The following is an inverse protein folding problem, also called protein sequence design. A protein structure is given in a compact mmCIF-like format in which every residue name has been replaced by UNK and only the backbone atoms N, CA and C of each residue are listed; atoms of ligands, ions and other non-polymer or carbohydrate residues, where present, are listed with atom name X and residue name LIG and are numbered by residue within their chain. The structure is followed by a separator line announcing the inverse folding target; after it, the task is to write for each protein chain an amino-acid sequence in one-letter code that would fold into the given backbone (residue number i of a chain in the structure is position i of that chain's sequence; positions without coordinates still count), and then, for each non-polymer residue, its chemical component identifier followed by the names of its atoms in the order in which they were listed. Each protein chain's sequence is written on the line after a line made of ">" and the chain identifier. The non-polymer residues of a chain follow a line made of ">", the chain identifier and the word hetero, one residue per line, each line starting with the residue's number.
data_IF_463698240349
#
_entry.id   IF_463698240349
#
_cell.length_a   1.000
_cell.length_b   1.000
_cell.length_c   1.000
_cell.angle_alpha   90.00
_cell.angle_beta   90.00
_cell.angle_gamma   90.00
#
_symmetry.space_group_name_H-M   'P 1'
#
loop_
_entity.id
_entity.type
_entity.pdbx_description
1 polymer ?
#
# COMPACT_ATOMS: atom_id res chain seq x y z
N UNK A 1 -6.27 17.73 0.28
CA UNK A 1 -5.27 16.99 -0.70
C UNK A 1 -4.13 16.70 -0.88
N UNK A 2 -3.85 15.57 -0.58
CA UNK A 2 -2.60 14.68 -0.50
C UNK A 2 -1.46 15.92 -0.92
N UNK A 3 -0.55 16.10 -0.20
CA UNK A 3 0.66 16.76 -0.23
C UNK A 3 1.60 15.73 -0.20
N UNK A 4 1.77 15.16 -1.96
CA UNK A 4 3.13 14.13 -2.04
C UNK A 4 4.52 15.13 -1.70
N UNK A 5 5.45 14.35 -1.13
CA UNK A 5 6.75 14.69 -1.05
C UNK A 5 7.13 15.05 -2.35
N UNK A 6 7.74 16.25 -2.53
CA UNK A 6 9.00 16.46 -3.63
C UNK A 6 9.73 16.94 -2.78
N UNK A 7 10.70 15.69 -3.19
CA UNK A 7 11.99 16.21 -3.28
C UNK A 7 13.26 14.42 -3.65
N UNK A 8 13.98 14.60 -4.91
CA UNK A 8 15.18 13.73 -4.19
C UNK A 8 14.55 12.26 -5.28
N UNK A 9 14.42 11.72 -6.28
CA UNK A 9 14.98 11.31 -7.32
C UNK A 9 15.17 9.28 -6.89
N UNK A 10 14.61 8.78 -6.05
CA UNK A 10 15.15 7.26 -5.08
C UNK A 10 13.48 7.59 -4.57
N UNK A 11 12.08 7.30 -5.71
CA UNK A 11 10.78 6.81 -4.95
C UNK A 11 11.06 5.28 -4.76
N UNK A 12 11.28 5.00 -3.33
CA UNK A 12 11.32 3.44 -2.60
C UNK A 12 10.29 2.99 -2.50
N UNK A 13 10.43 1.57 -1.69
CA UNK A 13 9.17 0.62 -1.91
C UNK A 13 8.49 1.19 -0.81
N UNK A 14 9.11 1.74 0.24
CA UNK A 14 8.17 1.99 1.10
C UNK A 14 7.57 3.90 1.05
N UNK A 15 8.27 4.65 0.45
CA UNK A 15 7.04 5.65 -0.48
C UNK A 15 5.93 4.98 -1.05
N UNK A 16 6.00 4.06 -1.78
CA UNK A 16 4.79 2.91 -2.65
C UNK A 16 3.98 2.37 -1.54
N UNK A 17 4.12 1.72 -0.65
CA UNK A 17 3.77 1.27 0.46
C UNK A 17 2.49 2.47 1.70
N UNK A 18 3.98 3.59 1.71
CA UNK A 18 2.78 4.64 2.76
C UNK A 18 2.12 4.97 1.63
N UNK A 19 1.87 5.05 0.60
CA UNK A 19 1.08 5.81 -0.58
C UNK A 19 -0.24 5.09 -0.35
N UNK A 20 -0.02 3.30 -0.63
CA UNK A 20 -1.02 2.81 -0.89
C UNK A 20 -2.33 2.41 0.53
N UNK A 21 -1.03 3.02 1.87
CA UNK A 21 -1.58 3.11 2.77
C UNK A 21 -2.52 4.32 3.23
N UNK A 22 -2.22 4.93 3.00
CA UNK A 22 -2.90 6.76 2.76
C UNK A 22 -4.25 6.20 2.10
N UNK A 23 -3.94 5.95 0.74
CA UNK A 23 -5.61 5.39 0.23
C UNK A 23 -6.36 4.75 0.84
N UNK A 24 -6.38 3.20 1.39
CA UNK A 24 -6.63 2.14 1.96
C UNK A 24 -7.29 2.83 3.14
N UNK A 25 -6.63 3.30 3.81
CA UNK A 25 -7.35 4.71 5.19
C UNK A 25 -8.39 5.03 4.60
N UNK A 26 -8.38 5.83 3.88
CA UNK A 26 -9.60 6.79 2.58
C UNK A 26 -10.17 6.37 2.71
N UNK A 27 -10.49 5.03 1.81
CA UNK A 27 -11.23 4.46 1.49
C UNK A 27 -12.30 3.85 2.65
N UNK A 28 -11.73 3.13 3.04
CA UNK A 28 -11.89 2.43 4.52
C UNK A 28 -12.72 3.56 5.65
N UNK A 29 -12.25 4.47 5.84
CA UNK A 29 -12.99 5.76 6.85
C UNK A 29 -14.38 6.14 5.53
N UNK A 30 -14.08 6.53 4.58
CA UNK A 30 -15.73 6.96 3.38
C UNK A 30 -16.54 5.77 3.73
N UNK A 31 -16.33 4.28 3.73
CA UNK A 31 -17.28 3.72 3.45
C UNK A 31 -17.39 2.77 5.08
N UNK A 32 -16.69 3.12 5.84
CA UNK A 32 -16.77 2.98 7.73
C UNK A 32 -17.01 0.91 7.08
N UNK A 33 -15.65 0.45 6.73
CA UNK A 33 -15.01 -0.40 6.18
C UNK A 33 -14.62 -1.21 7.64
N UNK A 34 -14.19 -2.47 8.22
CA UNK A 34 -13.72 -2.52 9.00
C UNK A 34 -12.17 -2.97 8.74
N UNK A 35 -11.34 -2.31 9.75
CA UNK A 35 -10.01 -2.29 9.16
C UNK A 35 -9.37 -3.76 9.64
N UNK A 36 -9.30 -4.61 10.34
CA UNK A 36 -9.71 -5.83 9.71
C UNK A 36 -8.70 -6.45 8.55
N UNK A 37 -10.21 -5.92 8.01
CA UNK A 37 -9.87 -6.49 6.26
C UNK A 37 -8.14 -5.38 5.16
N UNK A 38 -7.68 -4.42 5.96
CA UNK A 38 -6.98 -3.22 6.33
C UNK A 38 -5.58 -4.60 5.28
N UNK A 39 -5.18 -4.96 5.86
CA UNK A 39 -3.86 -5.99 5.64
C UNK A 39 -4.26 -6.82 4.45
N UNK A 40 -5.48 -7.19 4.36
CA UNK A 40 -6.09 -7.90 3.01
C UNK A 40 -6.04 -7.53 1.54
N UNK A 41 -7.01 -6.12 1.97
CA UNK A 41 -6.54 -5.32 0.53
C UNK A 41 -5.43 -5.14 0.19
N UNK A 42 -4.37 -4.55 1.78
CA UNK A 42 -2.76 -3.97 1.25
C UNK A 42 -2.09 -5.23 0.40
N UNK A 43 -2.19 -6.31 1.31
CA UNK A 43 -1.49 -7.49 0.93
C UNK A 43 -2.00 -7.82 -0.72
N UNK A 44 -3.06 -7.37 -1.51
CA UNK A 44 -3.98 -7.59 -2.63
C UNK A 44 -2.86 -6.76 -3.51
N UNK A 45 -3.18 -5.41 -3.08
CA UNK A 45 -2.21 -4.16 -4.25
C UNK A 45 -0.59 -3.97 -4.05
N UNK A 46 -0.84 -4.15 -3.10
CA UNK A 46 1.36 -4.36 -3.04
C UNK A 46 1.71 -5.99 -4.15
N UNK A 47 0.77 -6.69 -4.47
CA UNK A 47 0.53 -8.30 -4.83
C UNK A 47 1.33 -8.91 -3.74
N UNK A 48 0.69 -10.40 -3.93
CA UNK A 48 0.85 -11.44 -3.04
C UNK A 48 2.94 -10.99 -3.09
N UNK A 49 3.33 -11.01 -1.74
CA UNK A 49 4.60 -12.02 -2.08
C UNK A 49 4.51 -13.35 -2.25
N UNK A 50 4.34 -13.55 -3.63
CA UNK A 50 4.35 -15.00 -3.76
C UNK A 50 6.47 -14.71 -3.68
N UNK A 51 6.59 -15.85 -2.87
CA UNK A 51 7.90 -16.17 -2.25
C UNK A 51 8.70 -16.28 -3.60
N UNK A 52 9.53 -15.55 -4.93
CA UNK A 52 9.91 -16.15 -5.62
C UNK A 52 11.04 -17.08 -5.44
N UNK A 53 9.84 -18.61 -5.46
CA UNK A 53 10.68 -19.91 -5.17
C UNK A 53 11.84 -19.31 -6.40
N UNK A 54 13.34 -18.79 -5.81
CA UNK A 54 14.02 -19.02 -6.21
C UNK A 54 14.49 -20.29 -7.03
N UNK A 55 14.60 -20.48 -8.55
CA UNK A 55 14.25 -21.79 -9.01
C UNK A 55 15.11 -22.85 -8.71
N UNK A 56 14.44 -24.27 -9.13
CA UNK A 56 15.30 -25.32 -9.14
C UNK A 56 16.47 -25.77 -8.45
#
# INVERSE_FOLDING_TARGET
>A
GLKMPKDDNDFTIKDYERIIDDIIDEYFDQHNINYDYKDLVKSGMLGETTEIQEGE
#
